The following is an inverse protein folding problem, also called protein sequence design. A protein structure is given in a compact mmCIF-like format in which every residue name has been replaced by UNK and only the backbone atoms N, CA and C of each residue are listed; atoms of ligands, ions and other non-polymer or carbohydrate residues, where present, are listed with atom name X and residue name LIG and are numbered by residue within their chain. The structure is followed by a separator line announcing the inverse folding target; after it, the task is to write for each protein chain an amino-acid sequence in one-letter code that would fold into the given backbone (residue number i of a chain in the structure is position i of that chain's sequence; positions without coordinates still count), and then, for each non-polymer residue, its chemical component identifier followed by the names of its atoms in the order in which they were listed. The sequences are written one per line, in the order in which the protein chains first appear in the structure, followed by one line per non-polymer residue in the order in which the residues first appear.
data_IF_523870265953
#
_entry.id   IF_523870265953
#
_cell.length_a   1.000
_cell.length_b   1.000
_cell.length_c   1.000
_cell.angle_alpha   90.00
_cell.angle_beta   90.00
_cell.angle_gamma   90.00
#
_symmetry.space_group_name_H-M   'P 1'
#
loop_
_entity.id
_entity.type
_entity.pdbx_description
1 polymer ?
#
# COMPACT_ATOMS: atom_id res chain seq x y z
N UNK A 1 -0.80 28.09 -12.73
CA UNK A 1 -1.38 26.87 -12.43
C UNK A 1 -0.96 26.28 -13.94
N UNK A 2 -0.45 25.41 -14.33
CA UNK A 2 -0.70 24.47 -15.47
C UNK A 2 -2.37 23.78 -15.57
N UNK A 3 -3.01 24.15 -16.74
CA UNK A 3 -4.21 23.58 -16.75
C UNK A 3 -4.23 22.16 -16.70
N UNK A 4 -4.72 21.04 -16.08
CA UNK A 4 -4.77 19.86 -16.02
C UNK A 4 -6.00 19.43 -16.28
N UNK A 5 -6.85 20.00 -16.57
CA UNK A 5 -8.40 19.63 -17.75
C UNK A 5 -8.59 18.66 -18.24
N UNK A 6 -8.48 17.39 -17.88
CA UNK A 6 -8.98 16.22 -19.01
C UNK A 6 -7.48 15.21 -19.02
N UNK A 7 -6.84 15.45 -17.85
CA UNK A 7 -5.71 14.97 -17.41
C UNK A 7 -5.83 14.29 -16.34
N UNK A 8 -4.71 12.97 -16.02
CA UNK A 8 -4.83 12.20 -14.86
C UNK A 8 -3.89 12.93 -13.60
N UNK A 9 -3.69 13.07 -12.57
CA UNK A 9 -2.68 13.89 -11.74
C UNK A 9 -2.22 12.61 -11.09
N UNK A 10 -0.69 12.31 -10.99
CA UNK A 10 -0.15 10.90 -10.55
C UNK A 10 1.11 11.97 -9.84
N UNK A 11 1.77 11.18 -9.17
CA UNK A 11 2.95 12.02 -7.99
C UNK A 11 3.97 12.15 -8.70
N UNK A 12 3.86 12.10 -9.99
CA UNK A 12 5.18 12.84 -11.03
C UNK A 12 4.89 13.53 -11.91
N UNK A 13 3.60 13.61 -11.73
CA UNK A 13 2.53 15.17 -12.55
C UNK A 13 1.68 14.37 -13.69
N UNK A 14 1.22 15.20 -14.26
CA UNK A 14 0.06 14.89 -14.66
C UNK A 14 0.36 14.18 -16.41
N UNK A 15 -0.39 13.43 -16.69
CA UNK A 15 -0.34 12.55 -17.47
C UNK A 15 -1.77 12.37 -18.85
N UNK A 16 -1.67 12.30 -19.76
CA UNK A 16 -2.97 11.41 -20.55
C UNK A 16 -3.50 10.25 -19.94
N UNK A 17 -4.73 10.39 -20.39
CA UNK A 17 -5.86 9.06 -19.89
C UNK A 17 -4.84 7.61 -20.04
N UNK A 18 -4.47 8.12 -21.83
CA UNK A 18 -4.40 6.69 -22.67
C UNK A 18 -2.48 6.20 -22.22
N UNK A 19 -2.07 7.03 -21.71
CA UNK A 19 -1.08 6.73 -20.66
C UNK A 19 -0.95 5.96 -19.40
N UNK A 20 -2.19 5.64 -19.03
CA UNK A 20 -2.26 5.34 -17.12
C UNK A 20 -2.16 3.90 -17.33
N UNK A 21 -2.68 2.97 -18.61
CA UNK A 21 -3.01 1.25 -18.80
C UNK A 21 -3.99 0.89 -18.03
N UNK A 22 -3.44 -0.69 -17.79
CA UNK A 22 -3.99 -1.17 -16.68
C UNK A 22 -3.97 -0.99 -15.40
N UNK A 23 -4.87 -0.65 -14.72
CA UNK A 23 -4.84 0.03 -13.46
C UNK A 23 -5.27 -0.94 -12.16
N UNK A 24 -4.61 -1.17 -11.55
CA UNK A 24 -5.69 -1.53 -9.53
C UNK A 24 -6.22 -0.21 -9.06
N UNK A 25 -7.11 0.01 -9.11
CA UNK A 25 -8.05 1.24 -8.74
C UNK A 25 -8.45 1.74 -7.13
N UNK A 26 -7.49 0.15 -5.81
CA UNK A 26 -7.58 0.74 -5.00
C UNK A 26 -6.34 -0.13 -3.97
N UNK A 27 -5.44 0.48 -3.80
CA UNK A 27 -4.45 0.43 -3.54
C UNK A 27 -3.56 0.54 -2.54
N UNK A 28 -2.61 0.40 -1.59
CA UNK A 28 -1.53 0.57 -0.49
C UNK A 28 -0.22 -0.05 -0.83
N UNK A 29 0.81 1.02 -1.44
CA UNK A 29 1.77 0.58 -1.63
C UNK A 29 2.87 0.80 -0.16
N UNK A 30 2.57 1.79 0.94
CA UNK A 30 2.71 1.96 1.69
C UNK A 30 2.04 2.20 2.90
N UNK A 31 1.45 2.11 3.85
CA UNK A 31 0.69 1.82 4.69
C UNK A 31 0.67 1.82 6.36
N UNK A 32 -0.14 2.55 6.94
CA UNK A 32 -0.03 2.58 8.65
C UNK A 32 -1.41 2.24 9.17
N UNK A 33 -1.60 0.95 9.24
CA UNK A 33 -3.59 0.83 10.18
C UNK A 33 -3.46 0.82 11.19
N UNK A 34 -2.18 1.41 11.95
CA UNK A 34 -2.42 1.05 13.55
C UNK A 34 -3.71 1.83 14.14
N UNK A 35 -4.19 3.03 13.15
CA UNK A 35 -5.47 3.62 14.07
C UNK A 35 -6.88 2.57 14.37
N UNK A 36 -6.88 1.31 13.15
CA UNK A 36 -8.14 0.42 13.61
C UNK A 36 -7.17 -1.10 14.28
N UNK A 37 -5.83 -0.77 15.46
CA UNK A 37 -5.74 -1.66 16.02
C UNK A 37 -6.46 -1.50 17.31
N UNK A 38 -6.89 -2.64 18.17
CA UNK A 38 -7.06 -2.91 19.41
C UNK A 38 -6.47 -3.91 19.86
N UNK A 39 -6.49 -3.88 21.60
CA UNK A 39 -6.18 -4.88 22.37
C UNK A 39 -7.43 -5.90 22.59
N UNK A 40 -6.88 -7.21 22.04
CA UNK A 40 -8.09 -8.48 22.30
C UNK A 40 -8.15 -8.54 23.97
N UNK A 41 -9.16 -8.74 24.44
CA UNK A 41 -9.57 -8.88 25.71
C UNK A 41 -9.39 -10.19 25.83
N UNK A 42 -9.71 -11.34 25.06
CA UNK A 42 -9.60 -12.75 25.47
C UNK A 42 -7.33 -12.73 25.53
N UNK A 43 -7.32 -13.24 26.62
CA UNK A 43 -6.01 -13.40 27.01
C UNK A 43 -5.11 -14.59 26.15
N UNK A 44 -5.84 -15.14 25.55
CA UNK A 44 -5.11 -16.33 24.33
C UNK A 44 -5.10 -15.57 22.71
N UNK A 45 -5.86 -14.07 22.84
CA UNK A 45 -5.56 -13.93 21.44
C UNK A 45 -3.80 -12.50 21.96
N UNK A 46 -4.50 -12.14 22.80
CA UNK A 46 -3.14 -11.14 23.44
C UNK A 46 -1.57 -11.95 22.74
N UNK A 47 -1.74 -12.46 22.49
CA UNK A 47 -0.17 -13.33 22.56
C UNK A 47 0.33 -13.04 21.03
N UNK A 48 -0.89 -12.68 20.33
CA UNK A 48 -0.39 -12.40 19.05
C UNK A 48 -0.33 -11.02 18.51
N UNK A 49 -0.52 -10.00 19.26
CA UNK A 49 -0.25 -8.69 19.38
C UNK A 49 1.04 -7.76 18.71
N UNK A 50 1.61 -8.95 19.08
CA UNK A 50 3.44 -8.43 19.05
C UNK A 50 4.12 -9.45 18.55
N UNK A 51 3.27 -10.89 17.88
CA UNK A 51 4.53 -11.78 17.01
C UNK A 51 4.45 -10.83 15.76
N UNK A 52 5.39 -11.51 15.09
CA UNK A 52 5.66 -11.63 13.55
C UNK A 52 4.94 -12.21 12.69
N UNK A 53 4.51 -12.00 11.38
CA UNK A 53 3.84 -13.01 10.64
C UNK A 53 4.73 -13.48 10.22
N UNK A 54 4.77 -15.33 10.78
CA UNK A 54 4.76 -16.50 9.83
C UNK A 54 4.18 -16.85 9.76
N UNK A 55 4.59 -18.64 9.16
CA UNK A 55 3.40 -19.12 8.30
C UNK A 55 2.52 -19.97 9.31
N UNK A 56 2.81 -20.36 11.09
CA UNK A 56 2.13 -20.74 11.83
C UNK A 56 0.97 -19.88 12.14
N UNK A 57 1.05 -18.88 11.80
CA UNK A 57 0.13 -17.82 12.25
C UNK A 57 -0.49 -17.42 10.62
N UNK A 58 -0.19 -17.32 9.56
CA UNK A 58 -0.98 -16.39 8.69
C UNK A 58 -2.23 -16.96 8.27
N UNK A 59 -2.61 -18.61 8.39
CA UNK A 59 -4.09 -18.50 8.07
C UNK A 59 -5.20 -18.65 9.27
N UNK A 60 -4.58 -17.39 9.81
CA UNK A 60 -5.22 -16.50 11.67
C UNK A 60 -5.60 -15.34 10.67
N UNK A 61 -4.50 -14.68 10.18
CA UNK A 61 -4.39 -13.59 9.89
C UNK A 61 -6.05 -12.38 9.45
N UNK A 62 -7.16 -13.42 8.67
CA UNK A 62 -8.43 -13.31 8.43
C UNK A 62 -9.22 -12.95 9.43
N UNK A 63 -8.57 -13.26 10.57
CA UNK A 63 -9.67 -13.40 12.13
C UNK A 63 -9.39 -12.18 13.28
N UNK A 64 -7.31 -12.08 12.63
CA UNK A 64 -7.12 -11.35 13.89
C UNK A 64 -6.27 -10.30 13.18
N UNK A 65 -6.58 -9.73 11.95
CA UNK A 65 -6.08 -8.55 11.35
C UNK A 65 -5.74 -7.27 11.80
N UNK A 66 -6.62 -6.87 12.41
CA UNK A 66 -6.62 -5.57 13.45
C UNK A 66 -6.00 -6.33 14.95
N UNK A 67 -5.72 -6.85 15.42
CA UNK A 67 -5.20 -7.37 16.80
C UNK A 67 -3.70 -7.75 16.57
N UNK A 68 -3.03 -7.60 15.74
CA UNK A 68 -1.67 -8.40 15.46
C UNK A 68 -0.61 -6.77 14.44
N UNK A 69 0.16 -6.35 15.40
CA UNK A 69 0.82 -5.29 14.75
C UNK A 69 1.46 -5.17 13.75
N UNK A 70 2.24 -6.24 13.20
CA UNK A 70 2.83 -6.65 12.35
C UNK A 70 2.16 -6.68 10.63
N UNK A 71 0.59 -7.03 10.92
CA UNK A 71 -0.15 -6.79 9.89
C UNK A 71 -0.49 -5.48 9.60
N UNK A 72 -0.39 -4.65 10.39
CA UNK A 72 -1.22 -3.57 10.48
C UNK A 72 -0.08 -2.24 10.33
N UNK A 73 1.08 -2.82 9.87
CA UNK A 73 1.83 -1.84 9.40
C UNK A 73 3.30 -2.32 8.04
N UNK A 74 3.12 -1.50 6.88
CA UNK A 74 3.94 -1.48 5.83
C UNK A 74 4.51 -0.69 5.60
N UNK A 75 6.10 -0.28 5.77
CA UNK A 75 6.60 0.68 5.26
C UNK A 75 7.82 0.50 4.28
N UNK A 76 7.92 -0.70 4.08
CA UNK A 76 9.59 -1.02 3.47
C UNK A 76 9.77 -0.65 1.90
N UNK A 77 9.75 0.53 1.53
CA UNK A 77 10.15 1.34 0.13
C UNK A 77 10.84 -0.01 -0.81
N UNK A 78 11.57 -0.46 -0.60
CA UNK A 78 12.23 -1.76 -1.29
C UNK A 78 11.66 -2.82 -1.79
N UNK A 79 10.88 -3.21 -0.41
CA UNK A 79 9.72 -4.54 -0.55
C UNK A 79 8.56 -4.59 -1.41
N UNK A 80 8.68 -2.76 -1.02
CA UNK A 80 6.74 -2.14 -1.94
C UNK A 80 7.20 -2.06 -3.41
N UNK A 81 8.23 -2.19 -3.82
CA UNK A 81 9.32 -1.95 -5.28
C UNK A 81 9.18 -3.03 -5.84
N UNK A 82 9.76 -4.12 -5.02
CA UNK A 82 9.66 -5.46 -5.71
C UNK A 82 8.39 -5.90 -5.88
N UNK A 83 7.58 -6.24 -4.83
CA UNK A 83 5.77 -6.92 -4.98
C UNK A 83 5.38 -5.52 -6.34
N UNK A 84 5.46 -4.27 -6.20
CA UNK A 84 5.01 -3.27 -7.61
C UNK A 84 5.63 -3.66 -8.98
N UNK A 85 7.38 -4.25 -9.08
CA UNK A 85 7.40 -4.57 -10.19
C UNK A 85 6.71 -5.77 -10.47
N UNK A 86 6.25 -7.14 -9.65
CA UNK A 86 5.46 -7.97 -9.95
C UNK A 86 4.45 -7.70 -11.19
N UNK A 87 3.65 -7.32 -10.30
CA UNK A 87 2.45 -6.20 -11.02
C UNK A 87 3.13 -5.52 -12.66
N UNK A 88 3.72 -4.77 -12.46
CA UNK A 88 4.90 -4.11 -13.89
C UNK A 88 4.91 -5.44 -14.78
N UNK A 89 5.77 -6.73 -14.47
CA UNK A 89 5.83 -7.64 -15.51
C UNK A 89 4.60 -8.28 -15.51
N UNK A 90 3.50 -8.47 -15.55
CA UNK A 90 2.32 -9.09 -15.37
C UNK A 90 1.47 -8.33 -16.48
N UNK A 91 2.07 -6.94 -16.80
CA UNK A 91 1.26 -6.04 -17.66
C UNK A 91 0.71 -4.71 -16.73
N UNK A 92 0.70 -4.52 -15.65
CA UNK A 92 -0.22 -3.66 -14.74
C UNK A 92 1.07 -1.86 -15.66
N UNK A 93 -0.04 -0.92 -15.53
CA UNK A 93 0.70 0.61 -15.56
C UNK A 93 0.14 1.24 -15.25
N UNK A 94 -0.60 1.22 -13.82
CA UNK A 94 -1.02 2.11 -12.90
C UNK A 94 -2.12 1.69 -11.85
N UNK A 95 -1.14 2.54 -10.30
CA UNK A 95 -1.90 2.16 -9.26
C UNK A 95 -2.55 3.39 -8.77
N UNK A 96 -4.13 3.50 -8.34
CA UNK A 96 -4.27 4.30 -7.14
C UNK A 96 -3.96 4.00 -5.97
N UNK A 97 -2.97 4.70 -5.58
CA UNK A 97 -2.79 4.98 -4.37
C UNK A 97 -4.23 5.42 -3.21
N UNK A 98 -4.56 4.96 -2.64
CA UNK A 98 -5.68 5.10 -1.73
C UNK A 98 -5.55 5.47 -0.11
N UNK A 99 -4.18 5.63 0.22
CA UNK A 99 -3.53 5.50 1.53
C UNK A 99 -3.58 7.04 1.76
N UNK A 100 -4.61 7.35 2.92
CA UNK A 100 -5.10 9.20 3.34
C UNK A 100 -4.08 9.46 4.38
N UNK A 101 -4.22 10.81 4.59
CA UNK A 101 -2.93 11.15 5.70
C UNK A 101 -3.33 10.71 7.15
N UNK A 102 -4.55 9.86 7.96
CA UNK A 102 -4.37 9.21 9.02
C UNK A 102 -3.58 8.02 8.67
N UNK A 103 -3.74 7.46 7.59
CA UNK A 103 -3.10 5.72 7.37
C UNK A 103 -1.55 5.91 7.09
N UNK A 104 -0.61 7.00 6.88
CA UNK A 104 0.43 7.90 7.24
C UNK A 104 1.12 7.88 5.68
N UNK A 105 -0.09 8.56 5.02
CA UNK A 105 0.51 8.66 3.37
C UNK A 105 1.86 9.23 2.99
N UNK A 106 2.69 9.03 2.31
CA UNK A 106 4.00 9.84 1.92
C UNK A 106 4.03 10.03 0.70
N UNK A 107 4.02 11.03 0.12
CA UNK A 107 3.31 11.00 -1.53
C UNK A 107 4.51 11.25 -1.92
N UNK A 108 6.24 11.93 -1.41
CA UNK A 108 7.53 11.63 -1.38
C UNK A 108 8.15 9.92 -1.51
N UNK A 109 7.84 9.17 -1.04
CA UNK A 109 8.15 7.23 -0.83
C UNK A 109 6.72 6.94 -2.49
N UNK A 110 6.16 7.21 -2.73
CA UNK A 110 5.26 7.07 -3.67
C UNK A 110 5.89 7.58 -5.35
N UNK A 111 6.75 8.84 -5.16
CA UNK A 111 7.06 9.73 -6.33
C UNK A 111 8.20 8.29 -6.69
N UNK A 112 9.60 7.81 -5.27
CA UNK A 112 10.08 7.03 -5.75
C UNK A 112 9.94 5.52 -5.73
N UNK A 113 9.12 4.96 -5.59
CA UNK A 113 8.33 3.77 -5.94
C UNK A 113 7.70 3.90 -7.63
N UNK A 114 7.38 5.15 -8.19
CA UNK A 114 7.05 5.59 -9.36
C UNK A 114 7.80 5.70 -9.92
N UNK A 115 9.34 6.21 -9.71
CA UNK A 115 10.10 6.70 -10.63
C UNK A 115 11.17 4.68 -10.76
N UNK A 116 10.80 3.89 -10.19
CA UNK A 116 11.72 2.99 -9.66
C UNK A 116 11.04 1.83 -10.62
N UNK A 117 9.78 1.90 -10.22
CA UNK A 117 8.76 0.90 -10.87
C UNK A 117 8.78 0.91 -12.63
N UNK A 118 8.33 2.25 -12.96
CA UNK A 118 7.25 3.26 -14.05
C UNK A 118 6.15 3.13 -13.76
N UNK A 119 5.45 2.87 -13.02
CA UNK A 119 3.97 2.79 -12.66
C UNK A 119 3.57 4.33 -12.22
N UNK A 120 2.55 4.31 -12.87
CA UNK A 120 1.45 5.76 -12.92
C UNK A 120 1.04 5.63 -11.21
N UNK A 121 1.16 5.98 -10.29
CA UNK A 121 0.66 6.35 -9.16
C UNK A 121 -0.09 7.55 -8.99
#
# INVERSE_FOLDING_TARGET
MSDITGKIQTVLGPIEPEDLGITMTHEHLLVDLMPYFHTPEEASRRSYADKPITMDILGKMGTIWAINKANLQYYDEQESIEEALKYVYAGGGGIVDTTDFDLARDPLALQRISRATGLKV
#
